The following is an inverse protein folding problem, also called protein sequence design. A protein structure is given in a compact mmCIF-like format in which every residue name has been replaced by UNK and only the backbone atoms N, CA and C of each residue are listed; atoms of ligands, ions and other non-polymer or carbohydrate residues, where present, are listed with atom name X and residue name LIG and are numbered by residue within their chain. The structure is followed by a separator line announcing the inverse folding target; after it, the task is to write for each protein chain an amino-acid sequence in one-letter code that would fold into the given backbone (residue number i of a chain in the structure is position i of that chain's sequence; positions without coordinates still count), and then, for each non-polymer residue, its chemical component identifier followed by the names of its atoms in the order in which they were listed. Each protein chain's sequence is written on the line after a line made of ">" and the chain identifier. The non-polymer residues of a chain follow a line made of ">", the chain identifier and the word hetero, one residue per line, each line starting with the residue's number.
data_IF_625151087365
#
_entry.id   IF_625151087365
#
_cell.length_a   1.000
_cell.length_b   1.000
_cell.length_c   1.000
_cell.angle_alpha   90.00
_cell.angle_beta   90.00
_cell.angle_gamma   90.00
#
_symmetry.space_group_name_H-M   'P 1'
#
loop_
_entity.id
_entity.type
_entity.pdbx_description
1 polymer ?
#
# COMPACT_ATOMS: atom_id res chain seq x y z
N UNK A 1 5.53 -12.29 1.62
CA UNK A 1 4.35 -10.95 2.02
C UNK A 1 4.58 -11.48 3.90
N UNK A 2 4.12 -11.79 4.57
CA UNK A 2 3.05 -11.61 5.80
C UNK A 2 4.37 -11.42 6.76
N UNK A 3 6.12 -12.07 6.36
CA UNK A 3 6.63 -11.94 7.44
C UNK A 3 7.82 -10.69 6.83
N UNK A 4 7.72 -10.45 5.59
CA UNK A 4 8.49 -9.31 4.96
C UNK A 4 7.67 -7.81 5.46
N UNK A 5 6.18 -8.11 5.44
CA UNK A 5 5.49 -6.61 5.75
C UNK A 5 5.62 -6.64 7.68
N UNK A 6 5.76 -7.55 8.28
CA UNK A 6 6.36 -7.24 9.52
C UNK A 6 7.46 -6.57 9.59
N UNK A 7 8.39 -7.24 8.86
CA UNK A 7 10.35 -6.62 8.82
C UNK A 7 9.60 -4.77 8.42
N UNK A 8 9.10 -4.35 7.45
CA UNK A 8 8.50 -3.27 7.32
C UNK A 8 8.51 -2.02 8.02
N UNK A 9 7.73 -3.11 9.68
CA UNK A 9 7.11 -1.86 10.07
C UNK A 9 7.98 -2.41 11.46
N UNK A 10 8.47 -3.56 12.04
CA UNK A 10 9.35 -3.38 13.08
C UNK A 10 10.50 -3.13 12.31
N UNK A 11 11.55 -3.38 11.36
CA UNK A 11 12.94 -2.78 11.33
C UNK A 11 12.71 -2.19 9.84
N UNK A 12 11.99 -0.83 10.42
CA UNK A 12 12.16 0.24 9.35
C UNK A 12 13.27 1.09 9.19
N UNK A 13 13.60 1.27 7.87
CA UNK A 13 14.51 1.78 7.83
C UNK A 13 14.44 2.79 6.40
N UNK A 14 15.34 3.47 5.71
CA UNK A 14 14.77 4.32 4.83
C UNK A 14 14.77 3.39 3.26
N UNK A 15 14.73 2.24 3.64
CA UNK A 15 14.61 0.90 2.28
C UNK A 15 13.54 0.20 2.56
N UNK A 16 12.86 0.18 3.84
CA UNK A 16 12.20 -0.37 4.33
C UNK A 16 11.00 -0.05 5.05
N UNK A 17 9.92 0.78 4.71
CA UNK A 17 8.99 1.13 5.23
C UNK A 17 7.60 0.65 5.55
N UNK A 18 6.65 0.87 6.66
CA UNK A 18 5.43 0.23 6.67
C UNK A 18 4.87 1.65 6.76
N UNK A 19 3.57 1.77 5.85
CA UNK A 19 2.94 3.12 5.97
C UNK A 19 2.11 3.15 7.45
N UNK A 20 2.21 4.35 8.33
CA UNK A 20 1.42 3.91 9.59
C UNK A 20 0.01 3.74 9.34
N UNK A 21 -0.23 3.58 9.99
CA UNK A 21 -1.79 2.79 10.73
C UNK A 21 -2.57 3.77 11.47
N UNK A 22 -2.51 4.88 11.48
CA UNK A 22 -3.33 5.96 12.13
C UNK A 22 -4.52 6.62 11.63
N UNK A 23 -5.42 7.64 12.38
CA UNK A 23 -6.68 8.16 12.08
C UNK A 23 -5.97 9.42 11.38
N UNK A 24 -7.23 9.45 10.27
CA UNK A 24 -6.78 10.50 8.69
C UNK A 24 -6.07 9.35 7.30
N UNK A 25 -5.84 10.04 6.49
CA UNK A 25 -4.71 9.50 5.56
C UNK A 25 -3.43 9.38 6.08
N UNK A 26 -2.81 8.44 5.63
CA UNK A 26 -0.81 8.66 5.98
C UNK A 26 -0.49 7.99 4.68
N UNK A 27 0.88 8.18 4.73
CA UNK A 27 1.54 7.99 3.34
C UNK A 27 3.38 7.77 3.52
N UNK A 28 4.05 7.11 2.61
CA UNK A 28 5.23 6.49 2.95
C UNK A 28 5.77 6.70 1.02
N UNK A 29 6.71 6.92 1.08
CA UNK A 29 7.13 6.71 -0.50
C UNK A 29 8.74 6.18 -0.36
N UNK A 30 9.17 5.92 -1.52
CA UNK A 30 10.97 5.02 -1.69
C UNK A 30 11.49 4.69 -2.56
N UNK A 31 12.67 5.84 -3.13
CA UNK A 31 13.26 6.08 -4.17
C UNK A 31 13.93 5.03 -4.88
N UNK A 32 13.67 4.24 -6.10
CA UNK A 32 14.52 2.78 -6.34
C UNK A 32 15.42 3.37 -6.75
N UNK A 33 16.46 3.42 -5.86
CA UNK A 33 17.92 3.64 -6.11
C UNK A 33 18.86 1.71 -6.36
N UNK A 34 20.43 1.87 -5.62
CA UNK A 34 21.18 0.96 -5.43
C UNK A 34 20.58 -0.30 -4.94
N UNK A 35 19.70 -0.08 -3.98
CA UNK A 35 19.40 -0.78 -2.73
C UNK A 35 18.24 -1.36 -2.99
N UNK A 36 17.99 -2.94 -2.52
CA UNK A 36 16.67 -3.54 -2.27
C UNK A 36 16.08 -2.67 -1.39
N UNK A 37 14.64 -1.97 -1.68
CA UNK A 37 13.83 -1.79 -0.50
C UNK A 37 12.72 -2.28 -1.25
N UNK A 38 11.48 -2.24 0.13
CA UNK A 38 10.19 -2.27 0.46
C UNK A 38 9.48 -1.71 0.85
N UNK A 39 8.27 -1.43 0.39
CA UNK A 39 7.28 -0.56 1.05
C UNK A 39 6.14 -1.43 1.38
N UNK A 40 5.46 -1.26 2.49
CA UNK A 40 4.17 -2.34 2.92
C UNK A 40 3.07 -1.12 3.97
N UNK A 41 1.87 -1.67 2.95
CA UNK A 41 0.82 -1.63 4.17
C UNK A 41 0.22 -2.66 4.42
N UNK A 42 -0.55 -2.58 6.27
CA UNK A 42 -0.64 -4.01 6.82
C UNK A 42 -1.68 -3.26 7.75
N UNK A 43 -2.95 -4.50 8.56
CA UNK A 43 -4.16 -4.21 8.58
C UNK A 43 -5.02 -3.42 8.57
N UNK A 44 -5.57 -3.35 7.38
CA UNK A 44 -6.85 -2.29 6.29
C UNK A 44 -8.14 -3.24 7.13
N UNK A 45 -8.69 -3.02 8.41
CA UNK A 45 -9.61 -3.65 8.34
C UNK A 45 -11.18 -3.04 7.98
N UNK A 46 -10.90 -2.17 6.55
CA UNK A 46 -12.10 -1.31 6.25
C UNK A 46 -11.44 -0.14 5.38
N UNK A 47 -10.46 0.28 5.87
CA UNK A 47 -9.35 1.31 5.50
C UNK A 47 -9.07 0.68 4.03
N UNK A 48 -9.06 2.01 3.02
CA UNK A 48 -8.59 1.56 1.54
C UNK A 48 -6.91 2.23 1.58
N UNK A 49 -6.21 1.87 0.46
CA UNK A 49 -5.08 2.39 0.01
C UNK A 49 -4.67 2.57 -1.79
N UNK A 50 -4.16 3.44 -1.86
CA UNK A 50 -3.86 3.55 -2.98
C UNK A 50 -2.29 3.22 -3.41
N UNK A 51 -1.07 2.71 -4.46
CA UNK A 51 -0.17 1.95 -4.03
C UNK A 51 0.26 2.22 -5.89
N UNK A 52 0.98 3.64 -5.84
CA UNK A 52 1.75 3.99 -7.22
C UNK A 52 2.73 3.71 -6.78
N UNK A 53 3.37 2.47 -8.12
CA UNK A 53 4.66 2.12 -8.41
C UNK A 53 5.11 2.72 -9.50
N UNK A 54 6.37 3.27 -10.02
CA UNK A 54 6.97 3.42 -11.54
C UNK A 54 8.54 2.84 -11.31
N UNK A 55 8.85 2.80 -12.84
CA UNK A 55 10.42 2.84 -12.52
C UNK A 55 11.40 3.49 -11.73
N UNK A 56 10.59 4.42 -10.96
CA UNK A 56 12.17 5.48 -10.37
C UNK A 56 11.98 5.46 -8.59
N UNK A 57 10.39 4.70 -7.97
CA UNK A 57 9.97 4.65 -6.91
C UNK A 57 8.80 3.99 -6.86
N UNK A 58 8.44 4.03 -5.24
CA UNK A 58 6.56 3.93 -4.96
C UNK A 58 6.24 4.95 -3.98
N UNK A 59 5.35 5.25 -4.42
CA UNK A 59 4.24 5.90 -3.11
C UNK A 59 2.95 5.01 -2.65
N UNK A 60 2.55 5.07 -1.67
CA UNK A 60 1.59 4.40 -0.63
C UNK A 60 1.16 4.91 0.54
N UNK A 61 0.05 4.88 0.33
CA UNK A 61 -0.94 5.49 1.28
C UNK A 61 -1.87 4.78 1.80
N UNK A 62 -2.41 5.11 3.32
CA UNK A 62 -3.57 4.96 3.99
C UNK A 62 -4.65 5.52 4.03
N UNK A 63 -5.82 5.16 3.51
CA UNK A 63 -7.12 6.27 4.06
C UNK A 63 -8.05 5.37 5.31
N UNK A 64 -7.86 6.12 5.73
CA UNK A 64 -8.78 6.03 6.80
C UNK A 64 -10.41 5.85 6.64
N UNK A 65 -11.04 5.12 7.31
CA UNK A 65 -12.80 4.83 6.48
C UNK A 65 -13.12 5.45 7.36
N UNK A 66 -13.27 5.91 8.80
CA UNK A 66 -14.25 6.54 9.72
C UNK A 66 -12.94 7.45 10.45
N UNK A 67 -13.18 8.76 9.67
CA UNK A 67 -14.81 9.93 9.07
C UNK A 67 -14.89 9.41 7.57
N UNK A 68 -13.89 9.32 6.73
CA UNK A 68 -13.44 9.51 5.22
C UNK A 68 -14.55 9.20 4.89
N UNK A 69 -14.75 7.84 4.60
CA UNK A 69 -16.06 6.76 3.72
C UNK A 69 -17.14 6.65 4.69
N UNK A 70 -17.19 6.74 6.33
CA UNK A 70 -18.47 6.46 6.40
C UNK A 70 -18.27 7.61 7.90
N UNK A 71 -19.95 7.49 8.43
CA UNK A 71 -19.60 9.08 8.97
C UNK A 71 -19.30 8.29 10.50
N UNK A 72 -18.99 8.99 10.96
CA UNK A 72 -18.48 8.58 12.73
C UNK A 72 -20.23 8.51 13.13
N UNK A 73 -20.22 7.29 14.03
CA UNK A 73 -21.42 7.05 14.58
C UNK A 73 -22.11 8.08 15.84
N UNK A 74 -20.90 8.28 16.88
CA UNK A 74 -21.03 9.23 17.67
C UNK A 74 -21.54 10.52 17.29
N UNK A 75 -21.81 10.89 16.04
CA UNK A 75 -22.24 12.56 15.76
C UNK A 75 -23.45 12.00 15.69
N UNK A 76 -24.50 13.87 16.76
CA UNK A 76 -25.88 12.91 16.46
C UNK A 76 -26.09 14.56 16.04
N UNK A 77 -27.44 14.87 15.70
CA UNK A 77 -27.55 13.82 14.27
C UNK A 77 -26.94 13.72 13.43
N UNK A 78 -26.30 11.95 12.74
CA UNK A 78 -25.56 12.02 11.53
C UNK A 78 -25.29 12.94 10.72
N UNK A 79 -24.30 13.12 9.84
CA UNK A 79 -23.94 14.25 9.17
C UNK A 79 -24.49 13.47 7.49
N UNK A 80 -25.29 14.44 7.05
CA UNK A 80 -26.28 14.36 6.06
C UNK A 80 -25.03 14.36 4.70
N UNK A 81 -25.81 13.46 3.73
CA UNK A 81 -25.05 12.67 2.65
C UNK A 81 -23.74 13.83 1.90
N UNK A 82 -23.95 15.43 2.00
CA UNK A 82 -23.26 16.40 1.37
C UNK A 82 -21.91 16.50 2.14
N UNK A 83 -22.22 16.57 3.71
CA UNK A 83 -21.15 16.81 4.47
C UNK A 83 -20.50 15.57 4.98
N UNK A 84 -21.06 14.37 4.81
CA UNK A 84 -20.17 13.40 4.17
C UNK A 84 -18.79 13.37 3.35
N UNK A 85 -19.64 13.56 2.35
CA UNK A 85 -18.85 13.53 0.59
C UNK A 85 -17.30 15.41 0.82
N UNK A 86 -17.96 16.52 1.64
CA UNK A 86 -17.58 17.20 1.92
C UNK A 86 -16.00 16.76 2.81
N UNK A 87 -16.39 15.71 4.51
CA UNK A 87 -15.73 15.02 4.62
C UNK A 87 -14.91 14.58 4.20
N UNK A 88 -14.93 13.50 2.72
CA UNK A 88 -14.27 12.63 2.06
C UNK A 88 -13.24 13.59 1.14
N UNK A 89 -13.96 14.79 0.87
CA UNK A 89 -12.83 15.52 -0.50
C UNK A 89 -11.56 16.09 1.26
N UNK A 90 -11.92 16.50 1.90
CA UNK A 90 -10.43 17.24 2.63
C UNK A 90 -9.69 16.06 2.89
N UNK A 91 -10.61 15.12 3.84
CA UNK A 91 -9.99 14.19 4.21
C UNK A 91 -9.10 13.22 3.16
N UNK A 92 -9.74 12.70 2.15
CA UNK A 92 -8.69 11.76 0.96
C UNK A 92 -8.50 12.79 -0.04
N UNK A 93 -9.25 13.22 -0.80
CA UNK A 93 -8.91 13.84 -2.37
C UNK A 93 -7.83 14.89 -1.80
N UNK A 94 -8.10 15.78 -0.93
CA UNK A 94 -7.20 16.89 -0.57
C UNK A 94 -5.74 16.06 -0.41
N UNK A 95 -5.73 15.45 0.67
CA UNK A 95 -4.84 14.24 1.19
C UNK A 95 -3.76 13.33 -0.15
N UNK A 96 -4.52 13.17 -0.71
CA UNK A 96 -4.37 12.06 -2.02
C UNK A 96 -3.19 13.25 -2.83
N UNK A 97 -3.56 14.48 -2.84
CA UNK A 97 -3.03 15.14 -4.29
C UNK A 97 -1.72 15.70 -3.56
N UNK A 98 -2.13 16.48 -2.30
CA UNK A 98 -1.04 17.22 -1.41
C UNK A 98 -0.38 16.85 -0.27
N UNK A 99 -0.63 16.29 0.02
CA UNK A 99 -0.38 15.50 1.41
C UNK A 99 -1.23 16.60 2.46
N UNK A 100 -1.05 16.17 3.27
CA UNK A 100 -1.67 16.86 4.70
C UNK A 100 -1.38 17.17 6.28
N UNK A 101 -0.17 16.22 6.33
CA UNK A 101 0.00 16.13 8.05
C UNK A 101 1.68 15.09 7.62
N UNK A 102 2.08 15.41 9.10
CA UNK A 102 3.50 14.90 9.07
C UNK A 102 3.83 13.31 8.81
N UNK A 103 2.12 12.45 9.11
CA UNK A 103 2.56 11.43 8.13
C UNK A 103 2.29 11.14 7.25
N UNK A 104 1.64 12.16 6.26
CA UNK A 104 1.34 12.23 5.17
C UNK A 104 1.76 13.78 4.36
N UNK A 105 2.98 13.67 4.55
CA UNK A 105 4.11 14.96 3.84
C UNK A 105 4.16 15.00 2.24
N UNK A 106 3.65 14.28 1.49
CA UNK A 106 3.65 14.29 0.13
C UNK A 106 2.57 13.61 -0.43
N UNK A 107 2.06 14.47 -1.86
CA UNK A 107 0.68 13.80 -2.41
C UNK A 107 1.03 13.61 -3.62
N UNK A 108 0.48 12.56 -4.49
CA UNK A 108 0.81 12.55 -5.61
C UNK A 108 1.15 13.57 -6.81
N UNK A 109 0.66 14.93 -6.28
CA UNK A 109 1.15 15.99 -7.51
C UNK A 109 2.35 16.41 -6.78
N UNK A 110 2.58 16.39 -5.93
CA UNK A 110 4.33 16.81 -5.58
C UNK A 110 5.29 15.38 -5.94
N UNK A 111 4.83 14.09 -5.97
CA UNK A 111 6.05 13.00 -6.14
C UNK A 111 5.73 12.38 -7.79
N UNK A 112 4.99 12.83 -8.43
CA UNK A 112 4.03 12.88 -9.88
C UNK A 112 4.80 14.20 -10.96
N UNK A 113 5.30 15.07 -9.94
CA UNK A 113 5.22 16.59 -10.91
C UNK A 113 6.59 16.07 -11.89
N UNK A 114 6.30 16.61 -13.05
CA UNK A 114 6.58 16.75 -14.64
C UNK A 114 8.29 17.66 -14.46
N UNK A 115 8.06 18.47 -13.46
CA UNK A 115 8.83 19.96 -13.29
C UNK A 115 9.41 19.55 -12.13
N UNK A 116 10.11 18.85 -11.95
CA UNK A 116 10.93 18.23 -10.48
C UNK A 116 11.45 19.53 -10.18
N UNK A 117 11.34 20.05 -8.88
CA UNK A 117 12.36 21.11 -8.63
C UNK A 117 14.10 20.48 -7.80
N UNK A 118 15.20 21.13 -7.94
CA UNK A 118 16.33 20.85 -7.50
C UNK A 118 16.09 20.42 -6.00
N UNK A 119 15.83 21.02 -4.69
CA UNK A 119 15.65 21.24 -4.08
C UNK A 119 14.17 20.16 -3.31
N UNK A 120 13.27 19.40 -4.34
CA UNK A 120 12.32 18.45 -4.06
C UNK A 120 13.02 17.47 -4.60
N UNK A 121 13.64 17.01 -4.00
CA UNK A 121 14.64 14.96 -4.88
C UNK A 121 13.53 14.30 -5.02
N UNK A 122 12.44 14.41 -4.26
CA UNK A 122 11.14 13.39 -4.68
C UNK A 122 9.90 13.74 -5.63
N UNK A 123 10.45 14.70 -6.20
CA UNK A 123 10.18 15.01 -7.14
C UNK A 123 10.09 14.42 -8.55
N UNK A 124 9.27 13.35 -9.53
CA UNK A 124 9.50 12.91 -10.45
C UNK A 124 9.46 11.10 -10.38
N UNK A 125 9.29 11.25 -8.88
CA UNK A 125 9.15 9.53 -8.33
C UNK A 125 8.20 8.68 -9.41
N UNK A 126 7.26 9.21 -9.34
CA UNK A 126 6.19 8.75 -10.62
C UNK A 126 5.87 10.25 -11.52
N UNK A 127 6.59 10.35 -12.37
CA UNK A 127 6.04 11.26 -13.58
C UNK A 127 5.65 9.98 -14.61
N UNK A 128 4.88 10.68 -15.82
CA UNK A 128 4.26 9.68 -16.51
C UNK A 128 5.74 8.94 -17.71
N UNK A 129 6.79 9.76 -17.26
CA UNK A 129 8.03 9.01 -17.83
C UNK A 129 8.70 7.76 -17.31
N UNK A 130 8.29 7.83 -15.78
CA UNK A 130 8.98 6.77 -15.16
C UNK A 130 7.89 5.90 -15.38
N UNK A 131 6.75 5.53 -16.35
CA UNK A 131 5.73 4.72 -16.66
C UNK A 131 4.97 3.87 -15.19
N UNK A 132 4.38 4.77 -14.48
CA UNK A 132 3.47 4.36 -13.47
C UNK A 132 2.48 3.61 -13.56
N UNK A 133 2.38 2.46 -12.40
CA UNK A 133 1.04 1.80 -12.27
C UNK A 133 0.51 2.15 -11.14
N UNK A 134 -0.98 2.42 -11.29
CA UNK A 134 -1.91 2.32 -10.06
C UNK A 134 -2.40 1.00 -9.36
N UNK A 135 -2.63 0.99 -8.06
CA UNK A 135 -3.17 0.17 -7.33
C UNK A 135 -4.51 1.36 -6.83
N UNK A 136 -5.96 0.70 -6.48
CA UNK A 136 -6.62 0.84 -5.77
C UNK A 136 -7.23 0.10 -4.93
N UNK A 137 -6.14 -0.30 -3.81
CA UNK A 137 -6.37 -1.35 -2.58
C UNK A 137 -7.65 -1.46 -1.98
N UNK A 138 -9.15 -2.12 -2.15
CA UNK A 138 -10.07 -1.16 -1.21
C UNK A 138 -10.97 -2.29 -0.67
N UNK A 139 -11.52 -2.77 0.18
CA UNK A 139 -12.21 -3.68 0.58
C UNK A 139 -13.48 -4.01 0.09
N UNK A 140 -14.15 -5.41 -0.26
CA UNK A 140 -15.13 -5.89 -0.39
C UNK A 140 -16.04 -4.91 0.65
N UNK A 141 -17.87 -5.39 0.70
CA UNK A 141 -18.71 -4.32 1.36
C UNK A 141 -18.49 -5.58 3.00
N UNK A 142 -18.53 -5.30 3.87
CA UNK A 142 -18.96 -6.71 5.25
C UNK A 142 -20.30 -6.79 5.14
N UNK A 143 -20.11 -8.33 5.63
CA UNK A 143 -20.95 -8.51 6.56
C UNK A 143 -20.86 -8.16 8.06
N UNK A 144 -22.16 -7.60 8.88
CA UNK A 144 -21.47 -7.36 10.11
C UNK A 144 -22.36 -8.45 10.83
N UNK A 145 -23.07 -9.15 10.75
CA UNK A 145 -24.24 -10.60 10.92
C UNK A 145 -23.26 -11.61 11.14
N UNK A 146 -22.96 -12.09 12.31
CA UNK A 146 -22.44 -13.46 12.44
C UNK A 146 -22.16 -14.36 11.72
N UNK A 147 -23.85 -14.62 11.82
CA UNK A 147 -24.65 -15.80 11.25
C UNK A 147 -24.86 -15.86 9.36
N UNK A 148 -24.61 -14.48 8.90
CA UNK A 148 -24.84 -14.41 7.53
C UNK A 148 -23.98 -15.19 6.56
N UNK A 149 -24.08 -15.67 5.47
CA UNK A 149 -22.57 -16.08 4.74
C UNK A 149 -21.59 -14.95 4.56
N UNK A 150 -20.43 -15.14 4.35
CA UNK A 150 -19.28 -13.93 4.23
C UNK A 150 -18.87 -12.97 5.16
N UNK A 151 -19.89 -13.15 6.74
CA UNK A 151 -19.41 -12.40 7.55
C UNK A 151 -17.73 -13.08 8.38
N UNK A 152 -16.62 -12.15 8.28
CA UNK A 152 -15.25 -12.38 8.32
C UNK A 152 -14.47 -13.57 7.33
N UNK A 153 -15.37 -14.10 6.12
CA UNK A 153 -14.97 -14.53 5.48
C UNK A 153 -13.84 -13.86 4.27
N UNK A 154 -12.51 -14.66 4.36
CA UNK A 154 -11.60 -14.49 3.80
C UNK A 154 -11.49 -14.07 2.22
N UNK A 155 -12.44 -15.10 1.51
CA UNK A 155 -12.54 -15.29 0.26
C UNK A 155 -14.03 -14.74 0.14
N UNK A 156 -14.89 -13.83 0.46
CA UNK A 156 -16.28 -13.50 0.28
C UNK A 156 -16.33 -13.27 -1.22
N UNK A 157 -17.70 -14.02 -1.54
CA UNK A 157 -18.31 -14.84 -2.89
C UNK A 157 -19.65 -14.02 -3.31
N UNK A 158 -19.83 -13.25 -4.38
CA UNK A 158 -20.86 -12.23 -4.53
C UNK A 158 -20.88 -11.16 -3.54
N UNK A 159 -19.98 -10.48 -2.87
CA UNK A 159 -20.11 -8.86 -2.37
C UNK A 159 -19.74 -7.70 -3.28
N UNK A 160 -20.37 -6.80 -3.38
CA UNK A 160 -19.91 -5.72 -4.04
C UNK A 160 -18.47 -5.22 -3.35
N UNK A 161 -17.84 -4.15 -4.22
CA UNK A 161 -16.88 -3.34 -3.53
C UNK A 161 -17.33 -2.41 -2.25
N UNK A 162 -16.68 -2.02 -1.27
CA UNK A 162 -17.20 -1.32 -0.42
C UNK A 162 -16.85 0.09 -1.07
N UNK A 163 -17.58 1.18 -0.49
CA UNK A 163 -17.52 2.50 -1.00
C UNK A 163 -18.08 2.88 -2.63
N UNK A 164 -18.38 2.03 -3.10
CA UNK A 164 -18.77 1.48 -4.71
C UNK A 164 -20.37 2.66 -4.64
N UNK A 165 -20.95 2.65 -4.05
CA UNK A 165 -22.12 3.18 -3.94
C UNK A 165 -22.32 4.51 -3.79
N UNK A 166 -22.87 4.64 -5.18
CA UNK A 166 -22.91 6.15 -5.87
C UNK A 166 -23.55 7.49 -4.88
N UNK A 167 -23.53 8.45 -4.45
CA UNK A 167 -23.73 8.93 -3.36
C UNK A 167 -24.46 10.09 -4.55
N UNK A 168 -26.09 10.02 -4.46
CA UNK A 168 -27.32 10.77 -5.09
C UNK A 168 -27.55 10.26 -6.09
N UNK A 169 -27.48 9.24 -6.57
CA UNK A 169 -28.15 8.42 -7.88
C UNK A 169 -27.20 7.61 -8.26
N UNK A 170 -27.83 6.58 -9.10
CA UNK A 170 -26.82 5.52 -10.20
C UNK A 170 -25.95 6.09 -11.01
N UNK A 171 -25.27 6.61 -10.83
CA UNK A 171 -23.78 7.58 -11.84
C UNK A 171 -22.51 6.67 -10.89
N UNK A 172 -21.49 6.10 -11.39
CA UNK A 172 -20.17 5.35 -10.76
C UNK A 172 -19.08 6.42 -10.08
N UNK A 173 -19.51 7.38 -11.06
CA UNK A 173 -18.64 8.60 -10.74
C UNK A 173 -18.56 9.57 -9.76
N UNK A 174 -19.83 9.45 -9.10
CA UNK A 174 -19.95 10.10 -7.98
C UNK A 174 -19.81 9.41 -6.91
N UNK A 175 -19.32 8.00 -6.82
CA UNK A 175 -19.11 7.07 -5.73
C UNK A 175 -17.47 7.95 -5.45
N UNK A 176 -17.20 7.11 -4.05
CA UNK A 176 -16.02 7.73 -3.35
C UNK A 176 -14.73 7.14 -4.06
N UNK A 177 -14.97 6.16 -4.69
CA UNK A 177 -14.59 5.55 -5.35
C UNK A 177 -14.12 6.17 -7.12
N UNK A 178 -14.93 6.12 -7.22
CA UNK A 178 -15.01 7.12 -8.70
C UNK A 178 -14.60 8.39 -8.46
N UNK A 179 -14.36 8.96 -7.43
CA UNK A 179 -13.84 10.22 -7.26
C UNK A 179 -12.28 9.81 -7.22
N UNK A 180 -11.53 8.97 -6.70
CA UNK A 180 -10.26 8.94 -6.38
C UNK A 180 -9.77 8.43 -7.85
N UNK A 181 -10.62 7.65 -8.41
CA UNK A 181 -10.44 7.13 -10.11
C UNK A 181 -10.30 8.36 -10.93
N UNK A 182 -11.15 9.37 -10.88
CA UNK A 182 -11.12 10.84 -11.60
C UNK A 182 -9.45 11.24 -11.10
N UNK A 183 -9.32 11.58 -9.58
CA UNK A 183 -7.77 12.26 -9.40
C UNK A 183 -6.88 11.27 -9.67
N UNK A 184 -6.41 10.26 -9.94
CA UNK A 184 -5.57 9.69 -10.61
C UNK A 184 -5.36 9.87 -11.78
N UNK A 185 -6.78 9.89 -12.33
CA UNK A 185 -6.55 9.97 -13.42
C UNK A 185 -6.02 11.48 -14.66
N UNK A 186 -6.64 12.51 -13.65
CA UNK A 186 -6.20 13.92 -13.62
C UNK A 186 -4.86 13.85 -13.70
N UNK A 187 -4.26 13.36 -12.51
CA UNK A 187 -2.76 13.22 -12.17
C UNK A 187 -1.80 13.17 -13.11
N UNK A 188 -1.95 11.72 -13.41
CA UNK A 188 -1.32 10.56 -13.99
C UNK A 188 -1.34 10.43 -15.64
N UNK A 189 -2.88 10.79 -15.95
CA UNK A 189 -3.46 11.04 -17.33
C UNK A 189 -3.92 9.96 -17.63
N UNK A 190 -4.81 9.35 -19.10
CA UNK A 190 -5.77 8.12 -18.93
C UNK A 190 -5.14 6.88 -19.62
N UNK A 191 -3.65 6.94 -19.50
CA UNK A 191 -3.25 5.75 -20.16
C UNK A 191 -1.97 5.36 -19.37
N UNK A 192 -2.32 6.07 -18.30
CA UNK A 192 -1.61 5.19 -16.73
C UNK A 192 -2.50 3.79 -16.46
N UNK A 193 -1.83 2.97 -16.05
CA UNK A 193 -2.83 1.34 -15.82
C UNK A 193 -2.99 1.87 -14.29
N UNK A 194 -4.06 1.58 -13.95
CA UNK A 194 -5.27 1.88 -12.97
C UNK A 194 -6.10 0.22 -12.72
N UNK A 195 -5.69 -0.43 -11.45
CA UNK A 195 -6.45 -1.83 -11.26
C UNK A 195 -6.77 -1.26 -9.94
N UNK A 196 -8.25 -2.29 -10.03
CA UNK A 196 -8.60 -1.72 -8.42
C UNK A 196 -8.68 -3.10 -7.93
N UNK A 197 -8.03 -4.02 -7.21
CA UNK A 197 -7.58 -4.63 -6.37
C UNK A 197 -8.39 -4.59 -5.02
N UNK A 198 -9.49 -5.81 -4.68
CA UNK A 198 -10.67 -5.43 -3.64
C UNK A 198 -9.75 -7.04 -3.14
N UNK A 199 -10.10 -6.74 -1.38
CA UNK A 199 -9.67 -7.38 -0.60
C UNK A 199 -10.88 -7.98 0.59
N UNK A 200 -10.86 -8.71 1.34
CA UNK A 200 -11.69 -9.40 2.61
C UNK A 200 -11.27 -8.18 3.54
N UNK A 201 -12.09 -7.24 4.19
CA UNK A 201 -11.38 -6.33 5.23
C UNK A 201 -11.76 -7.28 6.55
N UNK A 202 -10.88 -7.31 7.86
CA UNK A 202 -11.16 -8.14 8.74
C UNK A 202 -12.11 -7.34 9.97
N UNK A 203 -13.09 -7.99 10.57
CA UNK A 203 -13.84 -7.34 11.19
C UNK A 203 -13.28 -7.32 12.45
N UNK A 204 -12.40 -8.24 13.17
CA UNK A 204 -11.74 -7.70 14.93
C UNK A 204 -10.16 -7.90 14.66
N UNK A 205 -9.63 -7.11 15.56
CA UNK A 205 -8.08 -6.81 15.94
C UNK A 205 -7.58 -5.37 15.46
N UNK A 206 -7.86 -4.46 15.53
CA UNK A 206 -7.06 -3.19 15.20
C UNK A 206 -6.25 -2.79 16.12
N UNK A 207 -5.43 -3.65 16.46
CA UNK A 207 -4.13 -3.57 16.98
C UNK A 207 -3.23 -2.56 16.73
N UNK A 208 -3.10 -1.81 15.23
CA UNK A 208 -2.12 -0.88 15.10
C UNK A 208 -0.91 -1.80 14.56
N UNK A 209 -0.29 -2.90 14.93
CA UNK A 209 1.13 -3.18 15.11
C UNK A 209 1.36 -4.36 14.77
N UNK A 210 0.64 -4.52 13.04
CA UNK A 210 0.36 -5.81 12.43
C UNK A 210 0.97 -7.02 13.44
N UNK A 211 0.23 -7.50 14.82
CA UNK A 211 0.41 -8.38 15.69
C UNK A 211 0.07 -9.90 15.23
N UNK A 212 -0.29 -9.66 13.90
CA UNK A 212 -1.03 -10.74 13.24
C UNK A 212 -0.27 -11.23 11.87
N UNK A 213 1.27 -10.96 12.31
CA UNK A 213 1.80 -11.23 11.01
C UNK A 213 1.67 -12.62 10.16
N UNK A 214 0.87 -13.50 11.01
CA UNK A 214 0.60 -14.76 10.43
C UNK A 214 -0.65 -14.66 9.82
N UNK A 215 -1.54 -13.64 9.14
CA UNK A 215 -2.06 -13.42 8.29
C UNK A 215 -1.87 -12.62 7.31
N UNK A 216 -2.53 -12.70 5.93
CA UNK A 216 -2.17 -12.20 5.03
C UNK A 216 -3.34 -10.91 4.75
N UNK A 217 -4.22 -10.81 4.98
CA UNK A 217 -5.53 -9.69 4.88
C UNK A 217 -5.16 -8.89 5.50
N UNK A 218 -5.51 -7.75 4.50
CA UNK A 218 -5.76 -6.21 4.40
C UNK A 218 -4.26 -5.66 4.73
N UNK A 219 -3.50 -6.53 3.89
CA UNK A 219 -2.21 -6.50 3.48
C UNK A 219 -1.54 -6.36 1.90
N UNK A 220 -0.98 -5.32 1.68
CA UNK A 220 0.04 -5.20 0.35
C UNK A 220 1.53 -4.98 0.53
N UNK A 221 2.53 -5.29 -0.31
CA UNK A 221 3.87 -5.42 -0.15
C UNK A 221 4.26 -4.82 -1.33
N UNK A 222 4.67 -3.46 -1.74
CA UNK A 222 5.87 -3.14 -3.03
C UNK A 222 7.47 -3.72 -2.45
N UNK A 223 7.85 -4.09 -3.55
CA UNK A 223 9.43 -4.62 -3.06
C UNK A 223 10.08 -4.53 -4.84
N UNK A 224 11.19 -3.94 -4.38
CA UNK A 224 12.04 -3.35 -5.49
C UNK A 224 13.52 -4.13 -5.34
N UNK A 225 13.97 -4.41 -6.70
CA UNK A 225 15.14 -4.78 -6.63
C UNK A 225 16.10 -4.64 -7.20
N UNK A 226 17.27 -3.79 -7.49
CA UNK A 226 17.81 -3.22 -8.58
C UNK A 226 18.23 -4.65 -9.48
N UNK A 227 19.49 -3.84 -10.42
CA UNK A 227 19.63 -4.36 -10.92
C UNK A 227 21.34 -5.04 -10.79
N UNK A 228 21.77 -6.67 -10.96
CA UNK A 228 22.88 -6.93 -10.52
C UNK A 228 24.29 -5.54 -10.74
N UNK A 229 24.31 -5.77 -12.10
CA UNK A 229 25.02 -4.58 -12.88
C UNK A 229 24.70 -4.38 -14.15
N UNK A 230 25.04 -2.94 -14.94
CA UNK A 230 24.79 -2.50 -16.28
C UNK A 230 24.08 -3.51 -17.18
N UNK A 231 24.34 -4.62 -17.01
CA UNK A 231 23.32 -5.89 -18.08
C UNK A 231 22.38 -6.76 -17.35
N UNK A 232 22.41 -6.52 -16.31
CA UNK A 232 21.11 -6.73 -15.49
C UNK A 232 19.95 -6.09 -16.10
N UNK A 233 18.70 -6.35 -15.03
CA UNK A 233 17.43 -5.93 -15.23
C UNK A 233 17.08 -5.20 -13.52
N UNK A 234 16.74 -4.05 -12.95
CA UNK A 234 16.06 -3.55 -12.13
C UNK A 234 14.18 -3.78 -12.47
N UNK A 235 13.89 -4.33 -11.29
CA UNK A 235 12.77 -5.07 -10.98
C UNK A 235 11.91 -4.57 -9.95
N UNK A 236 10.47 -4.24 -10.05
CA UNK A 236 9.37 -3.66 -8.94
C UNK A 236 8.42 -4.97 -9.27
N UNK A 237 7.85 -5.89 -7.80
CA UNK A 237 6.87 -6.64 -7.83
C UNK A 237 5.67 -5.85 -6.48
N UNK A 238 4.40 -6.26 -7.07
CA UNK A 238 3.59 -6.24 -5.86
C UNK A 238 2.95 -6.90 -5.67
N UNK A 239 2.65 -7.10 -3.86
CA UNK A 239 2.00 -8.84 -3.49
C UNK A 239 0.60 -7.78 -2.71
N UNK A 240 -0.54 -8.11 -3.39
CA UNK A 240 -1.67 -8.29 -2.35
C UNK A 240 -2.41 -9.73 -2.11
N UNK A 241 -2.96 -9.35 -0.78
CA UNK A 241 -3.39 -10.30 0.26
C UNK A 241 -4.28 -11.84 -0.82
N UNK A 242 -4.38 -12.96 -0.76
CA UNK A 242 -4.70 -14.29 -1.11
C UNK A 242 -4.62 -14.09 -2.97
N UNK A 243 -3.70 -12.96 -3.20
CA UNK A 243 -3.62 -13.01 -4.93
C UNK A 243 -2.47 -13.55 -5.41
N UNK A 244 -2.40 -14.77 -6.23
CA UNK A 244 -0.93 -14.77 -7.33
C UNK A 244 -0.56 -13.62 -7.78
N UNK A 245 0.54 -13.64 -7.96
CA UNK A 245 1.40 -12.20 -8.91
C UNK A 245 0.92 -12.45 -9.52
N UNK A 246 0.18 -11.08 -10.43
CA UNK A 246 -0.06 -11.34 -11.62
C UNK A 246 0.85 -10.28 -12.81
N UNK A 247 0.20 -10.53 -14.20
CA UNK A 247 1.93 -10.14 -15.02
C UNK A 247 1.96 -8.90 -14.72
N UNK A 248 0.53 -7.83 -14.43
CA UNK A 248 0.34 -6.20 -14.34
C UNK A 248 1.06 -5.97 -13.10
N UNK A 249 1.24 -6.83 -12.14
CA UNK A 249 1.74 -6.69 -10.66
C UNK A 249 3.41 -6.70 -10.66
N UNK A 250 3.68 -6.54 -11.91
CA UNK A 250 5.30 -6.63 -11.65
C UNK A 250 5.86 -6.21 -13.04
N UNK A 251 7.10 -5.73 -12.84
CA UNK A 251 7.57 -5.32 -14.15
C UNK A 251 9.10 -5.45 -13.80
N UNK A 252 10.28 -5.21 -15.17
CA UNK A 252 11.41 -5.21 -15.10
C UNK A 252 11.87 -4.67 -16.17
N UNK A 253 12.81 -3.95 -16.11
CA UNK A 253 13.49 -2.81 -17.05
C UNK A 253 15.07 -2.83 -16.98
N UNK A 254 16.00 -2.20 -17.79
CA UNK A 254 16.92 -2.28 -18.10
C UNK A 254 17.54 -0.90 -17.04
N UNK A 255 18.16 -1.05 -16.19
CA UNK A 255 18.10 0.36 -15.40
C UNK A 255 18.21 1.54 -15.73
N UNK A 256 17.74 2.59 -15.41
CA UNK A 256 18.04 4.18 -15.69
C UNK A 256 19.18 4.98 -15.28
N UNK A 257 20.08 4.32 -14.90
CA UNK A 257 21.50 4.60 -14.88
C UNK A 257 22.26 3.89 -13.56
N UNK A 258 23.32 4.37 -13.50
CA UNK A 258 24.47 3.55 -12.33
C UNK A 258 23.61 3.23 -11.04
N UNK A 259 22.90 4.40 -10.32
CA UNK A 259 22.08 4.70 -9.74
C UNK A 259 21.06 3.50 -9.13
N UNK A 260 20.69 2.71 -10.05
CA UNK A 260 19.64 1.07 -10.01
C UNK A 260 20.28 0.15 -10.27
N UNK A 261 22.10 0.28 -10.27
CA UNK A 261 22.66 -1.11 -10.29
C UNK A 261 23.27 -1.42 -8.70
N UNK A 262 23.26 -2.76 -8.28
CA UNK A 262 23.77 -3.09 -6.91
C UNK A 262 24.94 -2.17 -7.17
N UNK A 263 25.28 -1.20 -5.71
CA UNK A 263 26.65 -1.12 -5.48
C UNK A 263 27.39 -2.30 -4.69
N UNK A 264 28.20 -2.56 -4.95
CA UNK A 264 28.66 -3.70 -4.59
C UNK A 264 29.34 -3.10 -3.17
N UNK A 265 29.16 -4.29 -1.64
CA UNK A 265 29.55 -3.56 -0.77
C UNK A 265 30.45 -3.07 -0.42
N UNK A 266 31.47 -3.45 -1.60
CA UNK A 266 33.07 -2.95 -1.16
C UNK A 266 33.53 -1.62 -1.77
N UNK A 267 32.15 -0.56 -2.66
CA UNK A 267 31.94 0.39 -3.65
C UNK A 267 31.55 1.29 -2.31
N UNK A 268 30.56 0.83 -1.48
CA UNK A 268 30.43 1.77 -0.49
C UNK A 268 31.15 2.46 0.55
N UNK A 269 31.91 1.32 0.86
CA UNK A 269 33.25 1.54 1.70
C UNK A 269 34.12 2.44 1.00
N UNK A 270 34.29 2.41 -0.33
CA UNK A 270 35.28 3.62 -0.77
C UNK A 270 34.79 4.49 -1.34
N UNK A 271 33.60 4.94 -1.00
CA UNK A 271 32.65 6.55 -0.99
C UNK A 271 32.78 7.26 0.28
N UNK A 272 32.53 5.97 1.38
CA UNK A 272 32.96 6.44 2.96
C UNK A 272 34.69 6.85 2.98
N UNK A 273 35.36 6.89 2.19
CA UNK A 273 36.92 6.72 2.68
C UNK A 273 37.65 7.67 2.07
N UNK A 274 36.67 8.30 0.96
CA UNK A 274 37.43 8.94 -0.05
C UNK A 274 37.03 10.18 0.02
N UNK A 275 36.06 10.70 1.70
CA UNK A 275 36.18 12.08 2.02
C UNK A 275 37.11 12.91 2.77
N UNK A 276 37.89 11.98 3.37
CA UNK A 276 39.09 12.63 4.49
C UNK A 276 40.84 13.07 3.72
N UNK A 277 40.66 12.68 2.31
CA UNK A 277 41.94 13.63 1.33
C UNK A 277 41.66 14.79 1.13
N UNK A 278 41.70 16.12 1.99
CA UNK A 278 42.04 16.87 1.54
C UNK A 278 42.55 17.62 2.24
N UNK A 279 44.02 17.17 2.44
CA UNK A 279 44.64 18.23 3.09
C UNK A 279 45.67 19.24 2.61
N UNK A 280 45.37 20.48 2.16
CA UNK A 280 46.60 21.44 3.14
C UNK A 280 46.10 23.18 2.93
N UNK A 281 46.31 23.57 4.21
CA UNK A 281 47.49 24.59 4.50
C UNK A 281 46.69 26.28 3.90
N UNK A 282 45.99 27.00 5.04
CA UNK A 282 46.85 28.32 5.36
C UNK A 282 46.55 28.79 7.09
N UNK A 283 47.70 28.95 7.52
CA UNK A 283 47.93 29.98 8.97
C UNK A 283 46.88 30.72 9.27
N UNK A 284 46.47 31.20 10.37
CA UNK A 284 46.36 32.48 11.02
C UNK A 284 45.98 32.18 12.31
N UNK A 285 46.69 32.49 12.95
CA UNK A 285 46.27 33.09 15.07
C UNK A 285 44.83 33.72 15.30
N UNK A 286 44.80 33.33 16.30
CA UNK A 286 44.01 33.43 17.48
C UNK A 286 43.30 33.37 18.46
N UNK A 287 43.86 32.82 19.79
CA UNK A 287 43.82 33.12 20.84
C UNK A 287 42.56 33.29 21.46
N UNK A 288 42.06 32.61 22.22
CA UNK A 288 41.10 32.92 23.36
C UNK A 288 40.52 31.79 24.07
N UNK A 289 40.89 31.60 25.50
CA UNK A 289 40.07 30.91 26.52
C UNK A 289 38.77 31.07 26.73
N UNK A 290 38.40 29.97 27.45
CA UNK A 290 36.94 29.90 28.59
C UNK A 290 36.01 28.76 28.33
N UNK A 291 35.97 28.07 29.27
CA UNK A 291 35.74 27.78 30.28
C UNK A 291 34.42 26.49 30.53
N UNK A 292 34.85 25.47 31.13
CA UNK A 292 33.88 24.45 31.53
C UNK A 292 32.63 25.27 32.46
N UNK A 293 31.65 24.50 32.52
CA UNK A 293 31.31 23.43 33.39
C UNK A 293 30.45 21.98 32.53
N UNK A 294 30.63 20.80 33.17
CA UNK A 294 30.59 20.15 34.82
C UNK A 294 29.48 20.17 34.66
N UNK A 295 28.53 19.23 34.74
CA UNK A 295 27.24 18.89 35.50
C UNK A 295 26.82 17.39 34.92
N UNK A 296 27.35 16.91 36.13
CA UNK A 296 26.96 15.52 36.47
C UNK A 296 25.42 15.14 36.95
N UNK A 297 24.77 14.45 36.25
CA UNK A 297 23.58 13.68 37.12
C UNK A 297 22.79 12.76 36.16
N UNK A 298 21.85 11.46 36.26
CA UNK A 298 22.56 10.81 37.71
C UNK A 298 21.61 9.28 37.29
N UNK A 299 22.34 8.22 37.74
CA UNK A 299 21.34 7.04 37.16
C UNK A 299 20.18 6.88 38.28
N UNK A 300 19.29 6.26 38.04
CA UNK A 300 18.15 5.43 38.82
C UNK A 300 17.66 4.44 37.66
N UNK A 301 18.51 2.78 37.98
CA UNK A 301 17.82 1.79 37.48
C UNK A 301 16.52 1.48 38.43
N UNK A 302 15.08 1.15 38.01
CA UNK A 302 14.60 0.51 38.46
C UNK A 302 14.57 -0.85 37.95
N UNK A 303 14.52 -1.37 38.17
CA UNK A 303 14.05 -3.26 37.87
C UNK A 303 12.77 -3.62 38.56
N UNK A 304 12.01 -4.42 37.67
CA UNK A 304 10.93 -5.07 38.03
C UNK A 304 10.68 -6.09 36.99
N UNK A 305 11.37 -7.47 37.38
CA UNK A 305 10.99 -8.55 36.83
C UNK A 305 9.47 -8.27 36.61
N UNK A 306 8.90 -9.22 35.50
CA UNK A 306 7.81 -10.34 35.71
C UNK A 306 7.85 -12.15 35.01
N UNK A 307 7.56 -12.39 36.12
CA UNK A 307 7.70 -13.77 36.34
C UNK A 307 7.52 -14.18 35.13
N UNK A 308 8.09 -15.50 33.76
CA UNK A 308 7.54 -16.25 33.24
C UNK A 308 6.97 -16.98 33.85
N UNK A 309 5.58 -17.28 33.23
CA UNK A 309 4.59 -18.89 33.33
C UNK A 309 4.22 -19.04 31.89
N UNK A 310 4.96 -20.42 31.48
CA UNK A 310 4.48 -20.89 30.58
C UNK A 310 3.36 -21.60 30.51
N UNK A 311 2.26 -21.66 29.32
CA UNK A 311 1.48 -22.74 29.38
C UNK A 311 1.96 -23.28 28.09
N UNK A 312 2.43 -24.65 27.80
CA UNK A 312 2.60 -25.40 26.65
C UNK A 312 1.24 -25.94 25.85
N UNK A 313 0.92 -26.22 24.43
CA UNK A 313 0.05 -26.35 23.79
C UNK A 313 -0.75 -27.97 23.81
N UNK A 314 -2.05 -28.07 23.70
CA UNK A 314 -2.53 -29.28 23.59
C UNK A 314 -2.53 -29.53 21.87
N UNK A 315 -1.83 -30.28 21.44
CA UNK A 315 -1.48 -31.76 21.16
C UNK A 315 -2.70 -31.54 20.12
N UNK A 316 -2.18 -31.77 18.47
CA UNK A 316 -3.11 -32.28 17.50
C UNK A 316 -3.82 -32.98 17.75
N UNK A 317 -4.83 -32.95 16.89
CA UNK A 317 -6.68 -34.11 16.63
C UNK A 317 -6.07 -34.26 14.69
N UNK A 318 -5.41 -35.51 14.68
CA UNK A 318 -5.78 -35.98 13.60
C UNK A 318 -7.28 -36.88 12.91
N UNK A 319 -8.38 -35.97 11.96
CA UNK A 319 -8.97 -37.14 11.68
C UNK A 319 -8.90 -37.09 10.37
N UNK A 320 -8.13 -38.27 9.54
CA UNK A 320 -8.28 -38.49 8.29
C UNK A 320 -9.47 -38.77 7.92
N UNK A 321 -10.63 -38.38 6.91
CA UNK A 321 -11.50 -39.22 6.52
C UNK A 321 -11.89 -39.09 4.98
N UNK A 322 -11.28 -40.03 4.32
CA UNK A 322 -11.85 -40.10 2.61
C UNK A 322 -13.07 -40.42 2.71
N UNK A 323 -13.49 -39.62 1.41
CA UNK A 323 -14.65 -40.54 0.88
C UNK A 323 -14.77 -39.62 -0.60
N UNK A 324 -14.07 -39.92 -1.37
CA UNK A 324 -14.43 -39.87 -2.76
C UNK A 324 -15.91 -40.25 -3.29
N UNK A 325 -16.65 -39.21 -3.99
CA UNK A 325 -17.79 -39.94 -4.34
C UNK A 325 -17.17 -39.12 -5.83
N UNK A 326 -17.16 -39.49 -6.88
CA UNK A 326 -17.06 -38.89 -8.16
C UNK A 326 -18.72 -39.35 -8.79
N UNK A 327 -19.46 -38.60 -9.06
CA UNK A 327 -20.52 -38.21 -9.72
C UNK A 327 -20.29 -37.77 -11.14
N UNK A 328 -20.43 -38.84 -11.99
CA UNK A 328 -20.58 -38.48 -13.18
C UNK A 328 -21.65 -38.05 -14.09
N UNK A 329 -21.70 -36.58 -14.58
CA UNK A 329 -23.47 -36.11 -14.87
C UNK A 329 -22.61 -35.97 -16.27
N UNK A 330 -23.26 -36.66 -17.43
CA UNK A 330 -23.72 -37.00 -18.59
C UNK A 330 -23.89 -35.93 -19.39
N UNK A 331 -23.33 -35.22 -20.59
CA UNK A 331 -24.13 -34.64 -21.37
C UNK A 331 -25.62 -35.00 -22.15
N UNK A 332 -26.47 -34.17 -22.37
CA UNK A 332 -27.59 -34.62 -23.20
C UNK A 332 -26.94 -33.24 -24.18
N UNK A 333 -27.42 -34.19 -25.62
CA UNK A 333 -27.39 -33.64 -26.66
C UNK A 333 -28.26 -32.27 -27.21
N UNK A 334 -27.57 -31.40 -28.46
CA UNK A 334 -27.76 -30.30 -28.97
C UNK A 334 -28.91 -31.02 -30.05
N UNK A 335 -30.64 -29.89 -30.03
CA UNK A 335 -31.49 -30.64 -31.03
C UNK A 335 -31.63 -29.32 -31.81
N UNK A 336 -31.39 -28.78 -32.88
CA UNK A 336 -31.55 -28.02 -33.87
C UNK A 336 -32.97 -28.22 -33.89
N UNK A 337 -33.81 -27.01 -34.08
CA UNK A 337 -35.19 -26.82 -34.43
C UNK A 337 -34.87 -25.59 -35.44
N UNK A 338 -35.16 -25.92 -36.50
CA UNK A 338 -35.45 -24.87 -38.00
C UNK A 338 -36.97 -24.15 -37.40
N UNK A 339 -36.78 -23.21 -36.94
CA UNK A 339 -38.20 -22.62 -37.57
C UNK A 339 -38.48 -21.41 -38.25
N UNK A 340 -38.96 -22.19 -39.84
CA UNK A 340 -39.23 -21.12 -41.09
C UNK A 340 -40.81 -20.44 -41.20
N UNK A 341 -40.64 -18.75 -41.05
CA UNK A 341 -42.17 -18.49 -40.80
C UNK A 341 -42.16 -17.79 -41.94
N UNK A 342 -43.13 -17.59 -42.76
CA UNK A 342 -43.39 -17.05 -43.84
C UNK A 342 -43.38 -15.57 -44.01
N UNK A 343 -42.85 -15.34 -45.46
CA UNK A 343 -43.46 -13.85 -45.87
C UNK A 343 -45.17 -14.03 -46.00
N UNK A 344 -45.59 -12.39 -45.83
CA UNK A 344 -46.78 -11.77 -46.29
C UNK A 344 -46.60 -10.26 -46.91
N UNK A 345 -46.43 -10.46 -47.83
CA UNK A 345 -46.85 -9.05 -49.44
C UNK A 345 -48.31 -8.55 -49.22
N UNK A 346 -48.43 -7.34 -49.81
CA UNK A 346 -49.41 -6.88 -50.02
C UNK A 346 -50.34 -6.20 -48.70
N UNK A 347 -51.02 -5.15 -48.56
CA UNK A 347 -51.09 -3.85 -49.75
C UNK A 347 -50.52 -2.73 -49.17
#
# INVERSE_FOLDING_TARGET
>A
MAGEVAIAYDNADIHNMGVPVKAGTTSRYIPFESVAGSIAISGLYGCSSLIAVSKRGAWVNHMWEIPSFLADPNIIPPPTKEMQVETFNQTVIAAIHHGNSEDNVFGLEDVASKDPKPEEPMSNLLSPDADPHVFLFTPYARETVPWVPNYNNEFPIGLPLAYNNPIGGNIPILSFLGRIYISMTLIFGPDVPYEVVPYAPRMDGDNRKDREFESHRGKALVQYQPARDCSGMASWRVWFEGHDLQPSHQASWSPLGSHQVSSSLEDVQAIQNSSDDSSDNSSNDGNMRSSLPSSSESALATGSEMKSSGTQPPSAFNQKSSSKTSVSVSSPASSTTTSRSHMQSST
#
